data_IF_147325155610
#
_entry.id   IF_147325155610
#
_cell.length_a   1.000
_cell.length_b   1.000
_cell.length_c   1.000
_cell.angle_alpha   90.00
_cell.angle_beta   90.00
_cell.angle_gamma   90.00
#
_symmetry.space_group_name_H-M   'P 1'
#
loop_
_entity.id
_entity.type
_entity.pdbx_description
1 polymer ?
#
# COMPACT_ATOMS: atom_id res chain seq x y z
N UNK A 1 4.86 -24.86 -12.49
CA UNK A 1 5.12 -23.88 -12.87
C UNK A 1 6.56 -23.99 -13.02
N UNK A 2 7.03 -23.71 -14.36
CA UNK A 2 8.34 -23.88 -14.44
C UNK A 2 9.14 -21.95 -13.87
N UNK A 3 9.79 -22.26 -12.80
CA UNK A 3 10.31 -20.68 -12.12
C UNK A 3 11.18 -20.18 -13.11
N UNK A 4 11.46 -18.40 -12.96
CA UNK A 4 12.73 -18.33 -13.99
C UNK A 4 13.79 -18.69 -13.36
N UNK A 5 14.88 -19.43 -14.31
CA UNK A 5 16.19 -19.87 -14.28
C UNK A 5 17.36 -18.94 -15.15
N UNK A 6 17.63 -18.53 -14.69
CA UNK A 6 19.24 -18.34 -15.13
C UNK A 6 20.12 -19.07 -15.91
N UNK A 7 20.31 -18.94 -16.72
CA UNK A 7 21.92 -19.77 -17.90
C UNK A 7 23.17 -19.48 -17.77
N UNK A 8 24.42 -20.11 -18.13
CA UNK A 8 25.72 -19.36 -17.91
C UNK A 8 25.42 -18.43 -19.64
N UNK A 9 26.28 -17.61 -19.59
CA UNK A 9 26.29 -17.08 -20.83
C UNK A 9 25.10 -15.78 -21.39
N UNK A 10 24.25 -15.66 -20.20
CA UNK A 10 23.58 -14.71 -20.07
C UNK A 10 24.08 -12.68 -20.37
N UNK A 11 23.36 -11.65 -20.42
CA UNK A 11 24.01 -10.48 -19.78
C UNK A 11 23.50 -10.40 -18.55
N UNK A 12 24.05 -11.33 -17.78
CA UNK A 12 24.10 -11.51 -16.06
C UNK A 12 23.88 -10.08 -15.53
N UNK A 13 24.49 -8.62 -15.48
CA UNK A 13 24.33 -7.43 -14.91
C UNK A 13 22.88 -6.66 -15.28
N UNK A 14 22.89 -6.79 -16.51
CA UNK A 14 21.71 -6.77 -17.31
C UNK A 14 20.16 -6.62 -16.97
N UNK A 15 20.63 -8.20 -16.52
CA UNK A 15 19.26 -9.11 -16.12
C UNK A 15 18.73 -8.88 -14.26
N UNK A 16 20.11 -8.42 -13.70
CA UNK A 16 19.76 -8.12 -12.30
C UNK A 16 19.07 -6.75 -12.60
N UNK A 17 20.12 -5.72 -13.08
CA UNK A 17 19.13 -4.49 -13.12
C UNK A 17 17.55 -4.63 -13.99
N UNK A 18 16.93 -4.82 -14.86
CA UNK A 18 16.20 -5.06 -15.17
C UNK A 18 14.96 -5.82 -14.38
N UNK A 19 15.55 -6.56 -13.31
CA UNK A 19 14.57 -7.37 -12.32
C UNK A 19 14.70 -6.40 -11.34
N UNK A 20 15.59 -5.98 -10.96
CA UNK A 20 15.72 -5.04 -9.66
C UNK A 20 14.31 -3.91 -9.73
N UNK A 21 14.95 -2.99 -11.20
CA UNK A 21 14.07 -1.76 -11.97
C UNK A 21 12.52 -2.50 -11.49
N UNK A 22 12.28 -3.62 -12.21
CA UNK A 22 10.53 -4.61 -11.97
C UNK A 22 10.35 -4.57 -10.60
N UNK A 23 10.65 -5.06 -9.67
CA UNK A 23 10.31 -5.50 -8.42
C UNK A 23 10.15 -3.90 -7.46
N UNK A 24 10.97 -2.91 -7.96
CA UNK A 24 10.47 -1.73 -6.96
C UNK A 24 9.06 -1.41 -7.91
N UNK A 25 8.15 -2.01 -8.92
CA UNK A 25 7.14 -1.63 -9.87
C UNK A 25 5.90 -1.69 -8.86
N UNK A 26 4.87 -0.74 -8.69
CA UNK A 26 3.97 -0.91 -7.50
C UNK A 26 3.13 -2.37 -7.71
N UNK A 27 3.07 -2.94 -8.72
CA UNK A 27 2.56 -4.52 -9.05
C UNK A 27 2.97 -5.03 -8.35
N UNK A 28 4.78 -5.38 -8.44
CA UNK A 28 5.47 -6.53 -8.03
C UNK A 28 5.52 -6.00 -6.40
N UNK A 29 6.05 -4.74 -6.02
CA UNK A 29 6.03 -4.30 -4.32
C UNK A 29 5.09 -5.04 -3.31
N UNK A 30 3.92 -4.82 -4.22
CA UNK A 30 2.72 -5.38 -3.45
C UNK A 30 2.24 -7.20 -3.15
N UNK A 31 3.38 -7.72 -4.50
CA UNK A 31 3.13 -9.38 -4.61
C UNK A 31 4.46 -9.77 -3.81
N UNK A 32 4.57 -10.21 -2.61
CA UNK A 32 5.44 -10.86 -2.09
C UNK A 32 6.04 -12.47 -2.74
N UNK A 33 4.73 -13.11 -2.86
CA UNK A 33 5.23 -14.27 -3.92
C UNK A 33 6.22 -14.27 -4.90
N UNK A 34 5.44 -13.33 -5.96
CA UNK A 34 6.73 -12.40 -7.32
C UNK A 34 7.94 -12.32 -6.77
N UNK A 35 7.78 -11.48 -6.06
CA UNK A 35 8.95 -10.29 -5.15
C UNK A 35 9.92 -11.93 -5.03
N UNK A 36 9.47 -12.54 -4.18
CA UNK A 36 10.71 -13.67 -3.65
C UNK A 36 11.06 -14.57 -4.96
N UNK A 37 10.37 -14.49 -5.92
CA UNK A 37 10.85 -15.59 -6.71
C UNK A 37 11.66 -14.50 -7.44
N UNK A 38 11.64 -13.40 -7.83
CA UNK A 38 12.33 -12.18 -8.95
C UNK A 38 13.82 -12.38 -8.02
N UNK A 39 14.08 -12.32 -6.56
CA UNK A 39 14.72 -12.50 -5.24
C UNK A 39 15.95 -13.67 -5.62
N UNK A 40 14.78 -14.80 -5.68
CA UNK A 40 15.72 -15.94 -5.85
C UNK A 40 16.23 -16.32 -7.63
N UNK A 41 15.67 -15.84 -8.40
CA UNK A 41 16.22 -15.60 -9.92
C UNK A 41 17.52 -14.39 -10.15
N UNK A 42 17.35 -13.76 -9.39
CA UNK A 42 18.68 -12.12 -9.12
C UNK A 42 20.00 -13.17 -8.73
N UNK A 43 19.56 -13.51 -7.35
CA UNK A 43 20.94 -14.87 -6.74
C UNK A 43 21.37 -15.45 -7.58
N UNK A 44 20.41 -16.52 -8.74
CA UNK A 44 21.18 -17.21 -9.86
C UNK A 44 21.82 -16.24 -10.96
N UNK A 45 21.44 -15.40 -11.24
CA UNK A 45 22.59 -14.25 -12.08
C UNK A 45 23.98 -13.94 -11.07
N UNK A 46 23.62 -13.14 -10.00
CA UNK A 46 24.74 -13.33 -9.34
C UNK A 46 25.92 -14.20 -9.33
N UNK A 47 25.27 -15.65 -8.85
CA UNK A 47 26.05 -16.97 -8.92
C UNK A 47 27.21 -17.04 -10.33
N UNK A 48 26.35 -17.41 -11.57
CA UNK A 48 26.60 -17.68 -12.59
C UNK A 48 27.89 -16.21 -13.22
N UNK A 49 27.23 -14.78 -12.44
CA UNK A 49 28.38 -13.55 -13.02
C UNK A 49 29.65 -13.80 -12.28
N UNK A 50 29.90 -14.25 -10.53
CA UNK A 50 30.53 -14.38 -10.47
C UNK A 50 31.65 -15.84 -10.47
N UNK A 51 31.22 -16.61 -11.00
CA UNK A 51 32.18 -17.96 -11.77
C UNK A 51 32.34 -17.71 -12.97
N UNK A 52 31.72 -16.84 -13.90
CA UNK A 52 32.41 -16.29 -14.96
C UNK A 52 33.25 -15.57 -14.87
N UNK A 53 33.38 -14.52 -13.92
CA UNK A 53 34.19 -13.61 -13.52
C UNK A 53 35.57 -14.02 -12.96
N UNK A 54 35.24 -15.59 -12.12
CA UNK A 54 36.57 -16.37 -11.50
C UNK A 54 36.81 -17.04 -12.28
N UNK A 55 36.69 -17.86 -13.18
CA UNK A 55 36.77 -19.02 -14.31
C UNK A 55 38.06 -17.98 -15.02
N UNK A 56 36.96 -16.80 -15.63
CA UNK A 56 37.04 -16.00 -16.66
C UNK A 56 39.44 -15.37 -16.23
N UNK A 57 39.30 -15.30 -15.04
CA UNK A 57 40.28 -14.39 -14.23
C UNK A 57 41.87 -15.52 -14.25
N UNK A 58 40.95 -17.04 -13.83
CA UNK A 58 41.90 -17.70 -13.43
C UNK A 58 42.59 -18.36 -14.86
N UNK A 59 41.30 -18.80 -16.04
CA UNK A 59 41.71 -19.21 -16.98
C UNK A 59 43.13 -19.18 -17.58
N UNK A 60 43.48 -18.12 -17.63
CA UNK A 60 45.35 -17.91 -17.69
C UNK A 60 46.43 -18.55 -17.52
N UNK A 61 46.06 -18.47 -15.63
CA UNK A 61 46.90 -19.30 -14.80
C UNK A 61 46.79 -20.61 -14.92
N UNK A 62 45.70 -20.86 -15.04
CA UNK A 62 45.42 -22.82 -15.29
C UNK A 62 45.80 -23.13 -16.54
N UNK A 63 45.88 -22.20 -17.76
CA UNK A 63 46.63 -22.42 -19.09
C UNK A 63 48.09 -22.28 -18.49
N UNK A 64 48.94 -21.79 -18.15
CA UNK A 64 50.31 -21.15 -17.74
C UNK A 64 51.19 -22.74 -17.31
N UNK A 65 50.10 -23.06 -16.21
CA UNK A 65 50.45 -24.28 -15.14
C UNK A 65 50.28 -25.56 -16.10
N UNK A 66 49.40 -25.32 -16.62
CA UNK A 66 49.36 -26.49 -17.80
C UNK A 66 50.13 -26.87 -18.48
N UNK A 67 50.85 -25.59 -18.92
CA UNK A 67 52.11 -25.89 -20.06
C UNK A 67 53.61 -26.25 -19.15
N UNK A 68 53.27 -25.89 -18.09
CA UNK A 68 54.68 -26.03 -17.10
C UNK A 68 54.67 -27.61 -17.39
N UNK A 69 53.60 -28.48 -17.32
CA UNK A 69 53.43 -30.08 -17.05
C UNK A 69 53.27 -30.84 -18.21
N UNK A 70 53.56 -30.08 -19.34
CA UNK A 70 53.29 -30.91 -20.59
C UNK A 70 52.00 -31.01 -21.49
N UNK A 71 51.10 -30.12 -20.95
CA UNK A 71 49.79 -29.97 -21.12
C UNK A 71 48.33 -30.77 -20.27
N UNK A 72 49.33 -31.65 -19.32
CA UNK A 72 48.22 -32.01 -18.50
C UNK A 72 48.58 -31.42 -17.14
N UNK A 73 47.52 -30.82 -16.61
CA UNK A 73 47.63 -30.86 -14.68
C UNK A 73 47.58 -31.93 -14.32
N UNK A 74 48.46 -31.96 -12.79
CA UNK A 74 48.57 -33.04 -11.97
C UNK A 74 46.85 -33.40 -11.14
N UNK A 75 46.78 -34.16 -11.32
CA UNK A 75 45.03 -34.36 -10.27
C UNK A 75 44.84 -33.57 -9.32
N UNK A 76 46.05 -33.48 -8.31
CA UNK A 76 46.05 -32.98 -7.10
C UNK A 76 45.85 -31.30 -7.24
N UNK A 77 46.81 -30.90 -8.55
CA UNK A 77 47.01 -29.75 -8.55
C UNK A 77 45.60 -28.91 -9.08
N UNK A 78 44.92 -29.86 -10.02
CA UNK A 78 43.83 -29.61 -10.61
C UNK A 78 42.73 -29.19 -9.43
N UNK A 79 43.32 -30.21 -8.38
CA UNK A 79 41.59 -30.16 -7.21
C UNK A 79 42.16 -29.00 -6.02
N UNK A 80 43.63 -29.15 -5.77
CA UNK A 80 43.44 -27.57 -5.31
C UNK A 80 42.99 -25.99 -6.07
N UNK A 81 43.25 -25.90 -7.45
CA UNK A 81 42.63 -24.93 -8.16
C UNK A 81 40.88 -25.04 -8.37
N UNK A 82 40.35 -26.06 -8.27
CA UNK A 82 38.60 -26.32 -8.37
C UNK A 82 38.40 -25.55 -6.78
N UNK A 83 39.23 -26.54 -5.63
CA UNK A 83 38.86 -25.49 -4.26
C UNK A 83 39.11 -24.00 -4.24
N UNK A 84 40.32 -23.49 -4.85
CA UNK A 84 40.82 -22.32 -4.88
C UNK A 84 39.35 -21.70 -5.35
N UNK A 85 39.05 -21.59 -6.47
CA UNK A 85 37.71 -20.97 -7.35
C UNK A 85 37.05 -21.22 -6.40
N UNK A 86 36.13 -22.30 -5.99
CA UNK A 86 34.92 -22.09 -5.25
C UNK A 86 35.02 -21.36 -3.94
N UNK A 87 35.85 -21.11 -3.58
CA UNK A 87 36.63 -20.02 -2.51
C UNK A 87 35.82 -18.69 -2.84
N UNK A 88 36.97 -18.73 -4.14
CA UNK A 88 36.85 -17.46 -4.86
C UNK A 88 35.50 -16.35 -5.13
N UNK A 89 34.92 -18.09 -5.96
CA UNK A 89 33.15 -17.66 -6.36
C UNK A 89 32.43 -17.24 -5.33
N UNK A 90 32.59 -17.46 -3.88
CA UNK A 90 32.03 -17.20 -2.76
C UNK A 90 32.13 -15.99 -2.41
N UNK A 91 33.42 -15.60 -1.99
CA UNK A 91 33.66 -14.14 -1.55
C UNK A 91 33.19 -13.02 -2.92
N UNK A 92 32.74 -13.60 -4.33
CA UNK A 92 32.43 -12.39 -5.41
C UNK A 92 31.30 -12.87 -5.20
N UNK A 93 30.44 -13.73 -5.24
CA UNK A 93 29.20 -13.21 -4.83
C UNK A 93 28.41 -13.23 -2.96
N UNK A 94 29.40 -12.57 -2.67
CA UNK A 94 29.52 -12.16 -1.19
C UNK A 94 29.80 -10.61 -1.35
N UNK A 95 30.77 -10.17 -2.19
CA UNK A 95 31.30 -9.38 -2.39
C UNK A 95 29.99 -8.30 -3.51
N UNK A 96 29.54 -8.88 -4.47
CA UNK A 96 28.60 -8.13 -5.22
C UNK A 96 27.05 -8.28 -4.86
N UNK A 97 27.02 -9.33 -4.03
CA UNK A 97 25.47 -9.07 -3.13
C UNK A 97 25.41 -7.78 -2.42
N UNK A 98 27.04 -7.55 -1.41
CA UNK A 98 26.82 -6.01 -0.82
C UNK A 98 27.15 -4.88 -1.28
N UNK A 99 27.85 -4.93 -2.63
CA UNK A 99 27.69 -3.67 -3.43
C UNK A 99 26.44 -3.46 -3.69
N UNK A 100 25.43 -4.40 -4.49
CA UNK A 100 23.88 -4.23 -4.49
C UNK A 100 23.21 -3.81 -3.53
N UNK A 101 23.26 -4.12 -2.31
CA UNK A 101 22.77 -3.69 -1.54
C UNK A 101 23.02 -2.23 -0.40
N UNK A 102 24.66 -2.05 -0.99
CA UNK A 102 24.73 -0.42 -0.56
C UNK A 102 24.17 0.35 -1.85
N UNK A 103 23.91 0.05 -3.17
CA UNK A 103 23.38 0.95 -3.98
C UNK A 103 21.98 0.68 -3.72
N UNK A 104 21.48 -0.06 -3.38
CA UNK A 104 19.92 0.05 -3.16
C UNK A 104 19.61 1.13 -1.62
N UNK A 105 20.53 0.94 -0.54
CA UNK A 105 20.33 2.02 0.42
C UNK A 105 20.80 3.29 -0.09
N UNK A 106 21.93 3.53 -0.66
CA UNK A 106 21.87 5.16 -1.43
C UNK A 106 20.58 5.44 -2.14
N UNK A 107 20.31 4.65 -2.85
CA UNK A 107 19.38 4.96 -3.59
C UNK A 107 17.73 5.27 -2.77
N UNK A 108 17.51 4.80 -1.90
CA UNK A 108 16.55 5.21 -0.51
C UNK A 108 16.78 6.09 0.21
N UNK A 109 18.47 6.24 0.38
CA UNK A 109 18.70 7.98 1.22
C UNK A 109 18.44 8.89 0.23
N UNK A 110 18.57 9.03 -0.93
CA UNK A 110 18.41 9.85 -2.48
C UNK A 110 17.44 10.34 -2.11
N UNK A 111 16.02 9.20 -2.06
CA UNK A 111 14.81 9.52 -1.94
C UNK A 111 14.20 10.03 -1.20
N UNK A 112 14.79 10.09 0.09
CA UNK A 112 14.57 10.93 1.51
C UNK A 112 14.87 12.11 1.17
N UNK A 113 16.13 12.47 0.76
CA UNK A 113 16.71 14.07 0.64
C UNK A 113 15.58 14.62 -0.23
N UNK A 114 15.36 14.01 -1.24
CA UNK A 114 14.78 14.71 -2.37
C UNK A 114 13.06 15.72 -1.49
N UNK A 115 13.54 17.16 -1.83
CA UNK A 115 12.42 18.03 -1.43
C UNK A 115 11.17 17.91 -2.39
N UNK A 116 11.33 17.76 -3.30
CA UNK A 116 10.32 17.31 -3.92
C UNK A 116 8.76 16.52 -3.46
N UNK A 117 9.72 15.56 -2.77
CA UNK A 117 8.66 14.13 -2.17
C UNK A 117 8.15 14.83 -0.89
N UNK A 118 9.21 15.57 0.25
CA UNK A 118 8.83 16.14 1.54
C UNK A 118 7.81 17.08 0.93
N UNK A 119 7.92 17.87 -0.01
CA UNK A 119 6.67 18.59 -0.71
C UNK A 119 5.42 18.24 -0.56
N UNK A 120 5.57 17.00 -1.23
CA UNK A 120 4.20 16.36 -2.12
C UNK A 120 3.70 15.46 -0.95
N UNK A 121 4.74 14.86 0.41
CA UNK A 121 4.15 14.43 1.59
C UNK A 121 3.31 15.47 1.77
N UNK A 122 3.54 16.39 1.90
CA UNK A 122 3.10 17.73 2.91
C UNK A 122 1.78 18.44 2.55
N UNK A 123 1.81 18.08 0.87
CA UNK A 123 0.45 18.55 0.44
C UNK A 123 -0.24 17.52 0.47
N UNK A 124 -0.01 16.46 0.30
CA UNK A 124 -0.97 15.48 0.61
C UNK A 124 -1.56 15.03 1.77
N UNK A 125 -1.06 15.45 2.90
CA UNK A 125 -0.65 15.38 4.30
C UNK A 125 -2.36 16.84 4.97
N UNK A 126 -1.57 18.20 4.21
CA UNK A 126 -2.67 19.20 3.94
C UNK A 126 -4.19 18.60 3.61
N UNK A 127 -4.52 18.57 2.86
CA UNK A 127 -5.14 17.91 1.99
C UNK A 127 -6.00 17.00 2.55
N UNK A 128 -5.45 16.14 3.16
CA UNK A 128 -6.33 14.95 3.83
C UNK A 128 -6.84 15.69 5.34
N UNK A 129 -6.29 16.79 5.97
CA UNK A 129 -6.88 17.30 6.88
C UNK A 129 -8.16 18.57 6.81
N UNK A 130 -7.88 18.94 5.58
CA UNK A 130 -8.75 19.48 4.53
C UNK A 130 -10.42 18.68 4.47
N UNK A 131 -10.01 17.54 3.96
CA UNK A 131 -11.08 16.33 3.70
C UNK A 131 -11.88 16.05 5.01
N UNK A 132 -11.14 15.96 6.31
CA UNK A 132 -11.61 15.57 7.45
C UNK A 132 -12.50 16.84 8.17
N UNK A 133 -11.97 17.83 7.95
CA UNK A 133 -12.44 19.56 8.30
C UNK A 133 -13.95 19.69 7.53
N UNK A 134 -13.56 19.48 6.56
CA UNK A 134 -14.93 19.65 5.06
C UNK A 134 -15.97 18.48 5.83
N UNK A 135 -15.68 17.33 6.17
CA UNK A 135 -16.50 16.11 6.77
C UNK A 135 -16.97 16.24 8.14
N UNK A 136 -16.32 17.01 9.30
CA UNK A 136 -17.15 17.60 10.22
C UNK A 136 -18.10 18.61 10.24
N UNK A 137 -17.45 19.56 9.01
CA UNK A 137 -18.36 21.00 8.99
C UNK A 137 -19.95 20.11 8.63
N UNK A 138 -19.57 19.37 7.20
CA UNK A 138 -21.07 18.77 6.54
C UNK A 138 -22.00 17.99 7.70
N UNK A 139 -21.47 16.90 9.07
CA UNK A 139 -21.70 16.62 9.88
C UNK A 139 -22.23 17.19 10.48
N UNK A 140 -22.09 18.59 11.42
CA UNK A 140 -22.49 19.43 12.31
C UNK A 140 -23.94 20.47 11.24
N UNK A 141 -23.67 20.65 10.14
CA UNK A 141 -24.58 21.15 9.30
C UNK A 141 -25.73 20.00 9.23
N UNK A 142 -25.36 18.78 9.25
CA UNK A 142 -26.92 17.93 9.09
C UNK A 142 -27.24 17.67 10.87
N UNK A 143 -26.50 17.57 11.41
CA UNK A 143 -27.17 17.45 13.06
C UNK A 143 -28.17 19.18 13.26
N UNK A 144 -27.22 20.02 13.08
CA UNK A 144 -28.44 21.36 12.86
C UNK A 144 -29.59 20.92 12.11
N UNK A 145 -29.61 20.83 10.40
CA UNK A 145 -30.60 20.82 9.89
C UNK A 145 -31.75 19.44 10.85
N UNK A 146 -31.17 18.65 11.46
CA UNK A 146 -31.97 17.66 11.84
C UNK A 146 -32.39 18.23 13.14
N UNK A 147 -31.78 18.72 14.26
CA UNK A 147 -32.57 19.78 15.32
C UNK A 147 -33.71 20.60 14.71
N UNK A 148 -33.25 21.09 13.63
CA UNK A 148 -34.55 22.12 12.75
C UNK A 148 -36.13 21.39 12.62
N UNK A 149 -35.70 20.25 12.06
CA UNK A 149 -36.81 19.51 11.90
C UNK A 149 -37.36 18.87 12.79
N UNK A 150 -36.63 18.61 14.13
CA UNK A 150 -37.44 18.16 15.37
C UNK A 150 -38.35 19.03 16.08
N UNK A 151 -37.79 20.45 15.46
CA UNK A 151 -38.28 21.84 16.64
C UNK A 151 -39.88 22.03 15.40
N UNK A 152 -39.48 21.79 14.60
CA UNK A 152 -40.25 22.22 13.67
C UNK A 152 -41.91 21.14 13.98
N UNK A 153 -41.00 19.92 13.99
CA UNK A 153 -42.40 18.70 14.27
C UNK A 153 -43.04 19.53 15.84
N UNK A 154 -42.24 19.25 16.71
CA UNK A 154 -42.73 19.75 18.35
C UNK A 154 -43.84 20.93 17.83
N UNK A 155 -43.57 22.27 16.51
CA UNK A 155 -44.21 23.46 16.73
C UNK A 155 -45.71 22.73 16.67
N UNK A 156 -45.28 21.83 15.36
CA UNK A 156 -46.89 21.52 14.82
C UNK A 156 -47.59 20.48 15.67
N UNK A 157 -46.81 19.83 16.29
CA UNK A 157 -47.90 18.80 17.17
C UNK A 157 -47.97 19.84 18.09
N UNK A 158 -47.54 20.97 19.00
CA UNK A 158 -48.71 21.48 19.68
C UNK A 158 -49.59 22.55 19.16
N UNK A 159 -49.37 22.79 17.89
CA UNK A 159 -50.26 23.17 16.69
C UNK A 159 -51.63 22.91 16.76
N UNK A 160 -51.67 21.59 16.50
CA UNK A 160 -52.38 20.52 16.13
C UNK A 160 -53.15 19.84 17.61
N UNK A 161 -52.44 19.74 18.53
CA UNK A 161 -53.57 19.83 20.05
C UNK A 161 -54.04 21.23 20.36
N UNK A 162 -52.89 22.21 20.27
CA UNK A 162 -53.85 23.27 20.61
C UNK A 162 -55.35 23.46 19.96
N UNK A 163 -55.72 23.44 18.37
CA UNK A 163 -56.52 23.02 17.85
C UNK A 163 -57.35 21.95 18.26
N UNK A 164 -57.25 20.54 18.43
CA UNK A 164 -57.89 20.01 18.51
C UNK A 164 -58.89 20.36 20.02
N UNK A 165 -57.97 20.94 21.12
CA UNK A 165 -58.45 21.82 22.54
C UNK A 165 -59.92 22.93 22.35
N UNK A 166 -59.47 23.38 21.17
CA UNK A 166 -60.09 24.75 20.68
C UNK A 166 -61.74 23.97 20.04
N UNK A 167 -61.25 22.88 19.43
CA UNK A 167 -62.49 22.43 18.54
C UNK A 167 -63.16 21.73 19.33
N UNK A 168 -63.25 21.13 20.54
CA UNK A 168 -63.31 20.70 21.91
C UNK A 168 -64.39 21.14 22.57
N UNK A 169 -63.58 22.48 23.13
CA UNK A 169 -64.03 23.26 23.56
C UNK A 169 -65.49 24.27 22.54
N UNK A 170 -65.45 24.19 21.44
CA UNK A 170 -66.45 24.55 20.61
C UNK A 170 -67.19 23.39 20.67
N UNK A 171 -67.27 22.23 20.77
CA UNK A 171 -68.25 21.71 21.02
C UNK A 171 -69.21 21.22 22.06
N UNK A 172 -68.35 21.61 23.62
CA UNK A 172 -68.76 21.54 24.63
C UNK A 172 -69.94 23.09 24.91
N UNK A 173 -69.17 24.11 24.24
CA UNK A 173 -69.81 25.01 24.41
C UNK A 173 -71.58 24.96 23.42
N UNK A 174 -71.73 24.41 21.91
CA UNK A 174 -72.81 24.25 21.30
C UNK A 174 -73.57 23.12 22.12
N UNK A 175 -73.03 22.43 22.66
CA UNK A 175 -74.02 21.09 23.60
C UNK A 175 -74.28 22.01 24.38
N UNK A 176 -73.88 22.88 25.47
CA UNK A 176 -74.35 23.53 26.80
C UNK A 176 -75.56 24.81 25.88
N UNK A 177 -75.45 24.90 24.81
CA UNK A 177 -76.54 26.13 24.27
C UNK A 177 -77.72 25.36 23.59
N UNK A 178 -77.68 24.07 23.19
CA UNK A 178 -78.57 23.03 23.24
C UNK A 178 -79.40 22.48 24.07
N UNK A 179 -78.68 22.08 25.42
CA UNK A 179 -79.49 22.09 26.38
C UNK A 179 -80.23 22.79 26.90
N UNK A 180 -79.23 24.44 27.23
CA UNK A 180 -80.20 25.28 27.94
C UNK A 180 -81.42 26.08 26.97
N UNK A 181 -81.08 25.91 25.66
CA UNK A 181 -82.77 25.98 24.74
C UNK A 181 -83.53 24.80 25.02
N UNK A 182 -83.49 23.75 24.79
CA UNK A 182 -84.54 22.90 25.36
C UNK A 182 -85.14 22.72 27.04
N UNK A 183 -83.74 23.36 27.69
CA UNK A 183 -84.65 23.44 28.92
C UNK A 183 -85.84 24.68 28.80
N UNK A 184 -85.41 25.58 28.34
CA UNK A 184 -86.02 26.41 28.26
C UNK A 184 -87.69 26.30 27.58
N UNK A 185 -87.60 25.35 26.42
CA UNK A 185 -88.75 24.93 26.04
C UNK A 185 -89.62 24.15 26.56
N UNK A 186 -88.81 23.29 27.57
CA UNK A 186 -90.03 22.67 28.23
C UNK A 186 -90.37 23.42 29.72
N UNK A 187 -90.18 24.51 29.95
CA UNK A 187 -90.87 25.60 31.22
C UNK A 187 -91.49 25.96 30.29
N UNK A 188 -92.20 26.46 29.29
CA UNK A 188 -93.41 26.72 28.22
C UNK A 188 -94.85 26.14 28.30
N UNK A 189 -94.49 24.69 28.23
CA UNK A 189 -95.55 23.80 28.23
C UNK A 189 -95.97 23.09 29.43
#
# INVERSE_FOLDING_TARGET
MQGLQAFPGHAHMAHIEAHRAFMSSFLVANNPPTMGLLQAHISQHIALLAREEIEAKNAQAIQEQAMQFGGQIPPQLAQQFQQQNEIEIAERITELTNEMVAEEQEMMNMDKKDPLIDLKQQELMLRAQQLQQNKELSEKRLDLDTEKLNFEGQKLQQKDEMDKERLQSQEDQAELRAEVTLAGQRRQN
#
